data_IF_908580948529
#
_entry.id   IF_908580948529
#
_cell.length_a   1.000
_cell.length_b   1.000
_cell.length_c   1.000
_cell.angle_alpha   90.00
_cell.angle_beta   90.00
_cell.angle_gamma   90.00
#
_symmetry.space_group_name_H-M   'P 1'
#
loop_
_entity.id
_entity.type
_entity.pdbx_description
1 polymer ?
#
# COMPACT_ATOMS: atom_id res chain seq x y z
N UNK A 1 26.53 -12.18 57.97
CA UNK A 1 26.54 -13.60 57.32
C UNK A 1 25.59 -14.18 57.45
N UNK A 2 24.91 -14.30 56.36
CA UNK A 2 24.76 -15.39 55.78
C UNK A 2 24.73 -15.23 54.11
N UNK A 3 24.92 -16.69 52.84
CA UNK A 3 25.52 -16.63 51.88
C UNK A 3 24.87 -16.04 50.80
N UNK A 4 25.79 -16.24 49.51
CA UNK A 4 25.33 -15.86 48.14
C UNK A 4 24.88 -16.93 47.53
N UNK A 5 24.32 -17.46 46.82
CA UNK A 5 23.66 -17.84 45.73
C UNK A 5 24.16 -17.55 45.04
N UNK A 6 25.09 -18.34 43.63
CA UNK A 6 25.50 -18.06 42.13
C UNK A 6 25.13 -18.34 41.46
N UNK A 7 23.97 -17.99 40.55
CA UNK A 7 23.42 -18.16 39.18
C UNK A 7 24.41 -18.38 38.28
N UNK A 8 24.18 -18.89 37.55
CA UNK A 8 25.32 -19.07 36.00
C UNK A 8 24.38 -19.02 35.43
N UNK A 9 24.09 -17.85 34.74
CA UNK A 9 23.65 -17.56 33.62
C UNK A 9 24.56 -17.79 32.65
N UNK A 10 24.44 -18.35 31.53
CA UNK A 10 25.09 -19.16 30.24
C UNK A 10 24.34 -17.36 28.94
N UNK A 11 25.10 -16.67 29.39
CA UNK A 11 24.92 -15.64 27.76
C UNK A 11 25.55 -16.38 27.04
N UNK A 12 25.17 -16.76 25.51
CA UNK A 12 25.91 -17.11 24.31
C UNK A 12 25.44 -15.51 23.47
N UNK A 13 26.40 -14.69 23.70
CA UNK A 13 26.79 -13.46 22.66
C UNK A 13 26.95 -13.81 21.83
N UNK A 14 25.68 -13.93 20.83
CA UNK A 14 26.82 -13.70 19.31
C UNK A 14 26.63 -12.70 18.60
N UNK A 15 27.25 -11.93 18.28
CA UNK A 15 27.35 -10.49 17.76
C UNK A 15 27.27 -10.34 16.39
N UNK A 16 26.27 -9.57 15.96
CA UNK A 16 26.19 -8.90 14.84
C UNK A 16 26.79 -7.36 14.46
N UNK A 17 28.09 -7.33 14.21
CA UNK A 17 28.49 -6.38 14.11
C UNK A 17 28.32 -5.82 12.32
N UNK A 18 27.46 -4.70 12.01
CA UNK A 18 27.29 -4.58 11.03
C UNK A 18 28.66 -3.15 10.45
N UNK A 19 29.47 -3.77 9.82
CA UNK A 19 30.11 -3.15 9.30
C UNK A 19 29.66 -2.65 7.59
N UNK A 20 29.85 -1.49 7.66
CA UNK A 20 29.31 -0.84 6.44
C UNK A 20 30.32 -0.65 5.73
N UNK A 21 30.48 -1.26 4.36
CA UNK A 21 31.43 -0.88 3.43
C UNK A 21 30.68 -0.91 2.25
N UNK A 22 30.58 -0.03 1.98
CA UNK A 22 29.81 0.23 0.15
C UNK A 22 30.20 -0.85 -0.89
N UNK A 23 29.11 -1.03 -1.83
CA UNK A 23 29.43 -1.31 -2.71
C UNK A 23 28.59 -2.65 -3.30
N UNK A 24 27.77 -3.09 -4.16
CA UNK A 24 27.37 -4.19 -5.33
C UNK A 24 26.69 -5.11 -3.84
N UNK A 25 25.15 -5.03 -4.08
CA UNK A 25 24.14 -6.01 -3.79
C UNK A 25 24.62 -7.52 -4.45
N UNK A 26 25.38 -8.21 -4.93
CA UNK A 26 24.99 -9.60 -5.57
C UNK A 26 26.05 -10.37 -4.55
N UNK A 27 25.63 -11.33 -3.97
CA UNK A 27 25.63 -12.62 -3.87
C UNK A 27 25.80 -12.93 -1.98
N UNK A 28 24.76 -13.54 -1.57
CA UNK A 28 24.87 -14.40 -0.17
C UNK A 28 22.96 -14.95 0.28
N UNK A 29 22.25 -15.30 -0.73
CA UNK A 29 21.26 -15.94 -0.63
C UNK A 29 21.37 -17.18 0.33
N UNK A 30 21.89 -17.43 1.38
CA UNK A 30 21.45 -18.82 2.46
C UNK A 30 20.39 -18.47 3.06
N UNK A 31 19.24 -19.00 3.06
CA UNK A 31 18.10 -19.46 3.76
C UNK A 31 17.07 -18.21 4.25
N UNK A 32 16.92 -17.15 4.14
CA UNK A 32 16.82 -16.19 4.66
C UNK A 32 15.28 -15.81 3.78
N UNK A 33 14.54 -16.68 4.39
CA UNK A 33 12.82 -16.40 3.65
C UNK A 33 12.13 -14.96 4.49
N UNK A 34 12.06 -14.39 3.42
CA UNK A 34 11.17 -12.62 3.57
C UNK A 34 10.12 -13.08 3.18
N UNK A 35 9.34 -13.28 4.49
CA UNK A 35 7.67 -13.32 4.51
C UNK A 35 7.32 -11.55 4.92
N UNK A 36 6.68 -11.09 3.62
CA UNK A 36 6.23 -9.83 4.12
C UNK A 36 4.72 -9.82 4.13
N UNK A 37 4.32 -10.53 5.21
CA UNK A 37 2.94 -10.25 5.57
C UNK A 37 2.91 -9.20 6.37
N UNK A 38 1.55 -8.49 6.08
CA UNK A 38 1.10 -7.83 7.33
C UNK A 38 0.21 -9.02 8.20
N UNK A 39 0.76 -9.42 9.21
CA UNK A 39 -0.37 -9.98 9.62
C UNK A 39 -0.69 -9.23 11.11
N UNK A 40 -1.40 -8.98 10.64
CA UNK A 40 -2.32 -7.91 11.99
C UNK A 40 -2.34 -8.75 12.97
N UNK A 41 -1.97 -9.72 13.35
CA UNK A 41 -1.98 -11.25 14.46
C UNK A 41 -1.14 -11.97 14.78
N UNK A 42 -0.40 -10.88 15.81
CA UNK A 42 0.44 -11.60 16.68
C UNK A 42 1.18 -12.84 16.50
N UNK A 43 2.32 -12.80 15.93
CA UNK A 43 3.92 -13.12 16.99
C UNK A 43 4.72 -11.90 17.08
N UNK A 44 5.08 -11.73 18.45
CA UNK A 44 6.09 -10.63 18.48
C UNK A 44 7.22 -11.32 18.82
N UNK A 45 8.09 -11.43 17.84
CA UNK A 45 9.45 -11.42 18.60
C UNK A 45 10.16 -10.15 17.16
N UNK A 46 10.57 -8.87 17.32
CA UNK A 46 10.84 -7.32 16.90
C UNK A 46 9.81 -6.52 16.27
N UNK A 47 9.42 -5.88 16.65
CA UNK A 47 8.59 -4.42 16.30
C UNK A 47 7.21 -4.85 16.29
N UNK A 48 6.68 -3.53 16.42
CA UNK A 48 4.96 -3.40 15.69
C UNK A 48 5.83 -2.62 14.27
N UNK A 49 5.53 -3.73 12.49
CA UNK A 49 5.36 -3.01 11.65
C UNK A 49 4.69 -1.90 11.32
N UNK A 50 5.27 -0.27 12.38
CA UNK A 50 4.49 0.44 12.02
C UNK A 50 4.57 0.87 10.32
N UNK A 51 3.92 0.97 9.65
CA UNK A 51 3.52 1.48 8.30
C UNK A 51 4.65 3.13 8.21
N UNK A 52 5.73 3.36 7.55
CA UNK A 52 6.28 4.01 7.15
C UNK A 52 5.33 5.00 6.90
N UNK A 53 4.07 5.05 6.28
CA UNK A 53 3.36 6.24 5.63
C UNK A 53 2.39 6.33 6.42
N UNK A 54 2.55 6.93 7.61
CA UNK A 54 1.07 7.15 8.77
C UNK A 54 -0.04 7.95 8.32
N UNK A 55 -0.86 7.69 8.58
CA UNK A 55 -2.01 8.61 7.97
C UNK A 55 -1.92 10.01 8.35
N UNK A 56 -1.09 10.68 8.91
CA UNK A 56 0.14 12.16 9.25
C UNK A 56 0.57 12.29 8.00
N UNK A 57 1.06 11.36 7.61
CA UNK A 57 1.72 11.64 5.91
C UNK A 57 0.61 11.89 5.11
N UNK A 58 -0.28 10.57 4.50
CA UNK A 58 -1.24 10.83 4.45
C UNK A 58 -2.53 12.43 4.44
N UNK A 59 -2.17 12.97 5.37
CA UNK A 59 -2.98 14.53 5.22
C UNK A 59 -1.80 15.70 4.88
N UNK A 60 -0.42 15.23 4.60
CA UNK A 60 0.70 16.11 4.16
C UNK A 60 -0.07 15.90 2.37
N UNK A 61 -0.02 14.71 1.98
CA UNK A 61 -0.16 14.63 0.47
C UNK A 61 -0.66 16.37 -0.48
N UNK A 62 -1.85 16.76 0.31
CA UNK A 62 -2.22 17.63 -0.65
C UNK A 62 -1.30 19.36 -0.30
N UNK A 63 -0.91 19.35 0.36
CA UNK A 63 0.38 20.43 0.60
C UNK A 63 1.33 20.79 -0.39
N UNK A 64 1.73 22.20 -1.12
CA UNK A 64 2.57 22.11 -1.79
C UNK A 64 4.08 22.33 -0.74
N UNK A 65 5.04 21.66 -1.18
CA UNK A 65 6.13 21.83 -0.37
C UNK A 65 7.04 23.32 -1.19
N UNK A 66 7.95 24.07 -0.41
CA UNK A 66 8.94 24.71 -0.41
C UNK A 66 9.88 24.32 -0.12
N UNK A 67 10.57 23.02 -0.50
CA UNK A 67 11.97 22.73 0.13
C UNK A 67 13.23 22.38 -1.25
N UNK A 68 14.49 22.34 -0.96
CA UNK A 68 15.27 22.50 -1.88
C UNK A 68 15.71 20.98 -1.96
N UNK A 69 15.65 20.35 -1.80
CA UNK A 69 15.68 18.93 -1.97
C UNK A 69 13.89 17.61 -0.73
N UNK A 70 13.70 17.03 -2.03
CA UNK A 70 12.12 16.79 -1.80
C UNK A 70 12.44 15.17 -2.22
N UNK A 71 11.99 14.49 -1.68
CA UNK A 71 11.82 12.58 -2.14
C UNK A 71 10.78 12.59 -3.61
N UNK A 72 11.28 11.63 -4.53
CA UNK A 72 10.65 11.30 -5.70
C UNK A 72 9.06 10.40 -5.09
N UNK A 73 7.83 10.94 -5.32
CA UNK A 73 6.88 10.07 -5.18
C UNK A 73 6.11 9.65 -6.31
N UNK A 74 5.65 8.58 -5.89
CA UNK A 74 4.89 7.38 -7.09
C UNK A 74 3.57 7.23 -6.74
N UNK A 75 3.26 7.43 -7.88
CA UNK A 75 1.33 7.69 -7.43
C UNK A 75 0.51 6.56 -8.15
N UNK A 76 -0.42 5.49 -7.61
CA UNK A 76 -0.48 4.63 -7.84
C UNK A 76 -2.11 4.95 -7.71
N UNK A 77 -3.18 4.16 -8.86
CA UNK A 77 -4.58 4.43 -9.25
C UNK A 77 -4.98 5.73 -8.83
N UNK A 78 -5.99 6.63 -8.25
CA UNK A 78 -6.00 7.69 -8.12
C UNK A 78 -6.07 8.24 -7.14
N UNK A 79 -5.77 9.63 -6.89
CA UNK A 79 -5.45 10.20 -5.67
C UNK A 79 -5.10 11.67 -5.47
N UNK A 80 -5.70 12.45 -4.89
CA UNK A 80 -5.58 14.12 -4.48
C UNK A 80 -4.11 13.95 -4.06
N UNK A 81 -3.05 14.91 -4.88
CA UNK A 81 -2.08 15.31 -4.39
C UNK A 81 -1.27 16.38 -4.50
N UNK A 82 -0.84 17.32 -4.14
CA UNK A 82 -0.10 18.90 -3.92
C UNK A 82 1.49 18.02 -4.87
N UNK A 83 2.40 19.10 -4.06
CA UNK A 83 3.88 18.43 -4.71
C UNK A 83 4.91 19.79 -4.41
N UNK A 84 6.24 19.40 -4.52
CA UNK A 84 6.99 20.21 -4.66
C UNK A 84 6.96 21.51 -5.49
N UNK A 85 7.40 22.31 -5.12
CA UNK A 85 7.19 24.06 -5.88
C UNK A 85 8.50 23.98 -6.34
N UNK A 86 9.29 23.44 -7.89
CA UNK A 86 10.31 23.60 -8.77
C UNK A 86 10.91 24.42 -8.90
N UNK A 87 9.97 25.33 -9.41
CA UNK A 87 9.68 26.71 -9.95
C UNK A 87 9.52 28.07 -9.77
N UNK A 88 9.84 29.32 -9.18
CA UNK A 88 8.61 30.22 -9.06
C UNK A 88 9.10 31.36 -9.52
N UNK A 89 8.52 32.25 -10.33
CA UNK A 89 8.91 32.92 -11.60
C UNK A 89 8.09 34.25 -11.28
N UNK A 90 8.53 35.72 -11.00
CA UNK A 90 7.29 36.78 -11.24
C UNK A 90 7.78 37.88 -12.48
N UNK A 91 7.25 38.57 -12.86
CA UNK A 91 7.30 39.50 -14.34
C UNK A 91 6.25 40.55 -14.18
N UNK A 92 6.79 41.09 -14.98
CA UNK A 92 5.80 42.44 -15.51
C UNK A 92 4.78 42.04 -16.74
N UNK A 93 3.71 41.88 -17.03
CA UNK A 93 3.20 42.39 -18.40
C UNK A 93 2.65 43.67 -18.63
N UNK A 94 3.78 44.25 -19.44
CA UNK A 94 3.32 45.74 -19.91
C UNK A 94 4.26 47.30 -18.94
N UNK A 95 4.03 46.66 -17.83
CA UNK A 95 4.12 47.36 -16.87
C UNK A 95 5.78 47.56 -15.97
N UNK A 96 5.51 48.49 -15.00
CA UNK A 96 6.89 48.41 -14.38
C UNK A 96 6.29 47.64 -12.79
N UNK A 97 5.35 47.27 -13.00
CA UNK A 97 4.26 46.11 -11.50
C UNK A 97 4.59 44.68 -11.78
N UNK A 98 5.58 44.22 -11.12
CA UNK A 98 5.38 42.25 -10.93
C UNK A 98 4.34 41.60 -10.95
N UNK A 99 3.08 41.97 -11.70
CA UNK A 99 1.86 41.82 -11.87
C UNK A 99 1.41 40.08 -12.22
N UNK A 100 2.31 39.11 -12.93
CA UNK A 100 2.33 37.87 -13.01
C UNK A 100 3.39 36.85 -11.75
N UNK A 101 2.86 35.84 -11.27
CA UNK A 101 3.87 35.07 -10.63
C UNK A 101 3.40 33.54 -11.29
N UNK A 102 4.40 33.21 -11.68
CA UNK A 102 4.66 31.73 -12.33
C UNK A 102 4.58 30.61 -11.49
N UNK A 103 3.98 29.70 -11.49
CA UNK A 103 4.67 28.76 -9.97
C UNK A 103 4.70 26.96 -10.93
N UNK A 104 5.82 25.83 -10.82
CA UNK A 104 5.75 24.64 -11.24
C UNK A 104 5.66 23.82 -10.26
N UNK A 105 4.80 23.07 -9.90
CA UNK A 105 4.32 21.62 -8.97
C UNK A 105 4.62 20.23 -9.57
N UNK A 106 4.98 19.78 -8.86
CA UNK A 106 5.52 18.24 -9.59
C UNK A 106 4.38 17.73 -8.81
N UNK A 107 3.69 16.79 -9.36
CA UNK A 107 2.90 16.04 -8.82
C UNK A 107 3.41 14.78 -8.47
N UNK A 108 4.14 14.22 -9.66
CA UNK A 108 4.70 12.45 -9.11
C UNK A 108 5.98 12.42 -10.76
N UNK A 109 6.70 11.81 -9.81
CA UNK A 109 7.92 11.44 -10.57
C UNK A 109 8.12 10.05 -11.45
N UNK A 110 6.68 10.39 -12.11
CA UNK A 110 6.82 8.95 -13.24
C UNK A 110 6.12 9.81 -14.13
N UNK A 111 5.47 9.46 -15.48
CA UNK A 111 4.31 9.37 -16.18
C UNK A 111 3.00 8.74 -15.71
N UNK A 112 1.97 10.10 -16.04
CA UNK A 112 0.79 9.65 -15.18
C UNK A 112 -0.20 9.76 -16.57
N UNK A 113 -1.22 8.91 -16.41
CA UNK A 113 -2.80 8.81 -17.00
C UNK A 113 -3.05 10.16 -17.70
N UNK A 114 -3.39 10.99 -16.10
CA UNK A 114 -3.93 12.00 -16.57
C UNK A 114 -3.93 12.83 -15.30
N UNK A 115 -3.66 14.15 -15.80
CA UNK A 115 -3.62 14.78 -14.07
C UNK A 115 -5.55 15.62 -14.41
N UNK A 116 -6.25 15.22 -13.37
CA UNK A 116 -7.76 16.07 -13.40
C UNK A 116 -7.76 17.19 -13.06
N UNK A 117 -8.92 16.84 -12.08
CA UNK A 117 -9.18 18.79 -11.31
C UNK A 117 -8.28 19.25 -10.17
N UNK A 118 -8.43 20.38 -10.22
CA UNK A 118 -7.62 20.95 -9.80
C UNK A 118 -8.38 21.68 -8.19
N UNK A 119 -7.87 22.34 -7.10
CA UNK A 119 -7.82 22.63 -6.18
C UNK A 119 -6.97 23.54 -5.53
N UNK A 120 -7.40 24.87 -5.49
CA UNK A 120 -6.91 26.01 -4.27
C UNK A 120 -7.47 25.59 -2.51
N UNK A 121 -6.64 25.30 -1.87
CA UNK A 121 -6.75 24.76 -0.43
C UNK A 121 -7.83 23.95 -0.83
N UNK A 122 -9.11 23.85 -0.15
CA UNK A 122 -10.48 23.09 -0.03
C UNK A 122 -11.16 23.20 -1.39
N UNK A 123 -10.90 24.55 -2.04
CA UNK A 123 -11.87 24.90 -3.50
C UNK A 123 -11.63 24.13 -4.87
N UNK A 124 -12.30 23.66 -5.39
CA UNK A 124 -12.12 23.20 -6.52
C UNK A 124 -12.32 24.69 -7.71
N UNK A 125 -11.54 24.17 -8.45
CA UNK A 125 -11.15 25.39 -9.80
C UNK A 125 -12.09 24.81 -10.71
N UNK A 126 -12.84 25.72 -11.57
CA UNK A 126 -13.54 25.09 -13.16
C UNK A 126 -12.63 25.63 -13.80
N UNK A 127 -11.92 24.62 -14.43
CA UNK A 127 -11.05 25.04 -16.21
C UNK A 127 -11.80 25.01 -17.33
N UNK A 128 -11.97 25.85 -18.13
CA UNK A 128 -11.89 25.69 -19.79
C UNK A 128 -11.20 24.94 -19.95
N UNK A 129 -11.52 24.49 -21.43
CA UNK A 129 -10.64 23.53 -22.23
C UNK A 129 -8.82 23.32 -22.36
N UNK A 130 -8.83 25.09 -22.29
CA UNK A 130 -7.61 25.81 -22.19
C UNK A 130 -6.86 25.37 -21.05
N UNK A 131 -7.79 25.55 -20.08
CA UNK A 131 -6.81 25.56 -18.58
C UNK A 131 -7.04 26.79 -18.08
N UNK A 132 -8.03 27.29 -18.69
CA UNK A 132 -8.10 28.99 -18.01
C UNK A 132 -9.66 29.22 -17.00
N UNK A 133 -9.04 29.58 -15.81
CA UNK A 133 -10.39 29.59 -14.89
C UNK A 133 -11.45 29.88 -15.26
N UNK A 134 -13.17 29.57 -15.05
CA UNK A 134 -13.91 30.27 -15.41
C UNK A 134 -14.74 31.18 -14.76
N UNK A 135 -14.65 30.41 -13.63
CA UNK A 135 -15.23 30.87 -12.51
C UNK A 135 -14.96 31.72 -11.17
N UNK A 136 -15.39 33.35 -10.72
CA UNK A 136 -15.33 33.87 -9.73
C UNK A 136 -14.75 33.52 -8.42
N UNK A 137 -13.92 33.70 -7.86
CA UNK A 137 -12.91 35.10 -7.96
C UNK A 137 -11.69 35.29 -8.86
N UNK A 138 -11.20 33.60 -9.88
CA UNK A 138 -10.35 33.34 -10.44
C UNK A 138 -10.28 33.78 -11.89
N UNK A 139 -11.71 34.17 -12.76
CA UNK A 139 -12.10 34.19 -13.54
C UNK A 139 -11.35 35.08 -14.23
N UNK A 140 -10.25 34.70 -15.63
CA UNK A 140 -9.02 35.72 -16.11
C UNK A 140 -7.99 36.11 -15.63
N UNK A 141 -7.80 35.21 -14.20
CA UNK A 141 -6.84 35.73 -13.21
C UNK A 141 -5.69 34.05 -12.75
N UNK A 142 -6.41 33.44 -13.14
CA UNK A 142 -5.43 32.12 -13.21
C UNK A 142 -5.69 31.35 -14.64
N UNK A 143 -4.53 30.89 -15.08
CA UNK A 143 -4.49 29.54 -16.06
C UNK A 143 -3.55 28.70 -15.85
N UNK A 144 -3.83 27.29 -16.02
CA UNK A 144 -3.27 25.92 -15.53
C UNK A 144 -2.68 25.32 -17.48
N UNK A 145 -1.39 24.96 -17.13
CA UNK A 145 -0.74 24.17 -17.80
C UNK A 145 -0.98 22.84 -17.29
N UNK A 146 -1.11 21.48 -17.99
CA UNK A 146 -0.79 20.57 -17.30
C UNK A 146 0.17 19.20 -18.52
N UNK A 147 1.15 18.74 -17.61
CA UNK A 147 2.00 18.29 -18.59
C UNK A 147 2.05 16.70 -17.53
N UNK A 148 1.49 15.34 -18.61
CA UNK A 148 1.84 13.78 -18.25
C UNK A 148 2.70 13.75 -17.82
N UNK A 149 4.05 14.08 -17.81
CA UNK A 149 5.42 13.53 -17.40
C UNK A 149 5.96 12.30 -18.77
N UNK A 150 5.40 12.69 -20.09
CA UNK A 150 6.07 11.50 -20.93
C UNK A 150 7.50 11.59 -20.89
N UNK A 151 8.42 10.23 -21.19
CA UNK A 151 10.02 10.53 -21.74
C UNK A 151 10.25 11.36 -22.34
N UNK A 152 9.40 11.93 -23.46
CA UNK A 152 10.15 12.29 -24.45
C UNK A 152 9.68 13.85 -24.45
N UNK A 153 8.79 14.49 -23.18
CA UNK A 153 8.12 15.41 -23.00
C UNK A 153 8.59 17.00 -23.00
N UNK A 154 8.69 17.74 -23.95
CA UNK A 154 9.25 19.22 -24.15
C UNK A 154 9.20 20.24 -22.61
N UNK A 155 9.49 21.36 -22.72
CA UNK A 155 9.75 22.05 -21.85
C UNK A 155 8.32 22.65 -21.90
N UNK A 156 7.26 23.54 -21.38
CA UNK A 156 6.39 24.34 -21.10
C UNK A 156 6.64 25.16 -22.31
N UNK A 157 5.96 25.51 -23.44
CA UNK A 157 6.20 26.68 -24.43
C UNK A 157 6.10 28.29 -23.54
N UNK A 158 4.94 27.85 -22.67
CA UNK A 158 4.54 29.93 -22.52
C UNK A 158 5.49 29.97 -21.28
N UNK A 159 5.94 28.79 -20.44
CA UNK A 159 6.85 29.58 -19.14
C UNK A 159 8.25 29.80 -19.77
N UNK A 160 8.91 29.00 -20.98
CA UNK A 160 10.07 28.95 -21.66
C UNK A 160 10.10 30.59 -22.36
N UNK A 161 9.15 31.19 -22.99
CA UNK A 161 8.49 32.68 -23.34
C UNK A 161 8.93 33.37 -22.43
N UNK A 162 7.90 33.21 -21.39
CA UNK A 162 7.69 33.99 -20.18
C UNK A 162 8.49 34.51 -18.93
N UNK A 163 9.52 32.89 -19.05
CA UNK A 163 10.54 33.08 -17.85
C UNK A 163 11.87 34.11 -17.87
N UNK A 164 12.14 34.90 -18.88
CA UNK A 164 12.96 35.64 -19.51
C UNK A 164 14.19 34.92 -19.09
N UNK A 165 13.89 33.87 -19.90
CA UNK A 165 15.86 32.73 -19.81
C UNK A 165 15.79 31.96 -18.65
N UNK A 166 14.95 32.51 -17.12
CA UNK A 166 15.18 31.99 -16.09
C UNK A 166 14.82 29.95 -16.49
N UNK A 167 13.61 29.76 -17.24
CA UNK A 167 13.38 28.67 -17.48
C UNK A 167 13.30 28.32 -19.44
N UNK A 168 14.32 27.27 -19.74
CA UNK A 168 14.59 27.34 -20.71
C UNK A 168 13.95 25.96 -21.39
N UNK A 169 14.29 26.02 -22.49
CA UNK A 169 13.95 24.22 -23.70
C UNK A 169 14.72 23.67 -22.80
N UNK A 170 15.46 23.31 -22.31
CA UNK A 170 16.39 22.38 -21.86
C UNK A 170 15.74 21.79 -20.18
N UNK A 171 14.92 22.61 -19.31
CA UNK A 171 14.19 22.21 -18.29
C UNK A 171 12.65 22.13 -19.25
N UNK A 172 12.73 20.57 -19.03
CA UNK A 172 12.02 19.49 -19.38
C UNK A 172 10.90 18.82 -18.52
N UNK A 173 11.69 19.13 -17.25
CA UNK A 173 11.13 17.53 -16.41
C UNK A 173 10.69 16.30 -16.74
N UNK A 174 11.09 15.58 -17.79
CA UNK A 174 11.02 14.71 -18.49
C UNK A 174 10.90 13.58 -17.43
N UNK A 175 9.78 12.38 -17.59
CA UNK A 175 9.56 11.27 -16.56
C UNK A 175 8.37 11.84 -15.38
N UNK A 176 8.45 13.41 -15.48
CA UNK A 176 7.56 14.25 -14.12
C UNK A 176 6.75 14.94 -14.78
N UNK A 177 4.95 14.46 -14.01
CA UNK A 177 3.83 14.87 -13.84
C UNK A 177 3.95 16.14 -13.29
N UNK A 178 3.68 16.99 -13.93
CA UNK A 178 3.33 19.07 -13.19
C UNK A 178 2.74 19.55 -14.03
N UNK A 179 2.56 20.56 -12.86
CA UNK A 179 1.44 21.83 -13.61
C UNK A 179 2.25 22.78 -12.98
N UNK A 180 2.14 23.97 -14.55
CA UNK A 180 2.52 25.07 -14.41
C UNK A 180 0.98 25.74 -14.64
N UNK A 181 1.38 26.90 -13.18
CA UNK A 181 0.30 27.71 -13.06
C UNK A 181 0.85 29.14 -13.34
N UNK A 182 0.06 29.84 -13.93
CA UNK A 182 -0.11 31.41 -14.08
C UNK A 182 -0.91 32.19 -13.61
N UNK A 183 -0.81 32.97 -12.49
CA UNK A 183 -1.48 33.57 -11.59
C UNK A 183 -1.34 35.44 -11.43
N UNK A 184 -2.17 36.16 -12.32
CA UNK A 184 -2.30 37.30 -12.35
C UNK A 184 -2.32 37.91 -10.86
N UNK A 185 -1.85 38.93 -10.53
CA UNK A 185 -1.90 39.76 -9.22
C UNK A 185 -3.32 40.50 -8.90
N UNK A 186 -4.34 39.94 -7.82
CA UNK A 186 -5.23 40.54 -7.66
C UNK A 186 -5.44 40.22 -6.06
N UNK A 187 -5.45 41.23 -5.08
CA UNK A 187 -6.01 41.70 -3.81
C UNK A 187 -7.34 40.62 -2.94
N UNK A 188 -8.11 40.45 -4.17
CA UNK A 188 -9.48 39.92 -3.18
C UNK A 188 -9.39 38.55 -4.19
N UNK A 189 -8.90 37.85 -5.18
CA UNK A 189 -8.83 36.68 -5.32
C UNK A 189 -7.78 35.87 -4.69
N UNK A 190 -7.19 36.61 -4.50
CA UNK A 190 -5.38 35.78 -3.26
C UNK A 190 -5.49 36.68 -2.00
N UNK A 191 -6.58 37.13 -1.83
CA UNK A 191 -6.18 37.79 -0.13
C UNK A 191 -5.72 37.02 0.98
N UNK A 192 -6.03 35.43 0.90
CA UNK A 192 -5.11 34.73 1.56
C UNK A 192 -3.39 34.37 1.29
N UNK A 193 -3.13 34.88 0.06
CA UNK A 193 -1.68 34.65 -0.46
C UNK A 193 -1.69 33.74 -1.97
N UNK A 194 -0.51 33.04 -1.99
CA UNK A 194 -0.19 32.15 -3.07
C UNK A 194 -1.19 30.99 -2.16
N UNK A 195 -1.84 30.47 -3.62
CA UNK A 195 -2.54 29.10 -2.67
C UNK A 195 -2.19 28.13 -3.18
N UNK A 196 -1.89 27.52 -1.82
CA UNK A 196 -2.10 25.93 -1.80
C UNK A 196 -2.53 24.80 -3.09
N UNK A 197 -1.78 24.73 -4.06
CA UNK A 197 -2.33 23.68 -5.32
C UNK A 197 -1.88 22.51 -5.23
N UNK A 198 -3.13 21.81 -5.17
CA UNK A 198 -3.26 20.01 -5.28
C UNK A 198 -4.25 19.65 -6.44
N UNK A 199 -3.70 18.63 -7.31
CA UNK A 199 -4.51 17.86 -8.16
C UNK A 199 -5.28 16.56 -7.95
N UNK A 200 -5.80 16.04 -8.92
CA UNK A 200 -6.95 14.84 -8.89
C UNK A 200 -5.56 13.97 -10.20
N UNK A 201 -4.82 12.91 -9.13
CA UNK A 201 -3.94 12.29 -10.51
C UNK A 201 -4.54 10.52 -10.65
N UNK A 202 -4.52 10.73 -11.62
CA UNK A 202 -4.59 9.21 -12.39
C UNK A 202 -3.12 8.89 -12.51
N UNK A 203 -2.68 7.62 -11.77
CA UNK A 203 -1.50 7.99 -11.69
C UNK A 203 -0.66 6.92 -12.69
N UNK A 204 0.30 5.90 -12.19
CA UNK A 204 0.70 4.71 -13.54
C UNK A 204 0.62 4.11 -14.61
N UNK A 205 1.20 3.55 -15.47
CA UNK A 205 0.13 2.85 -16.29
C UNK A 205 1.19 1.72 -15.75
N UNK A 206 0.34 0.72 -15.86
CA UNK A 206 0.96 -0.82 -15.55
C UNK A 206 0.54 -1.54 -16.56
N UNK A 207 1.70 -2.71 -16.88
CA UNK A 207 1.65 -3.38 -17.18
C UNK A 207 0.68 -4.85 -16.62
N UNK A 208 -0.41 -5.54 -17.70
CA UNK A 208 -1.00 -6.67 -16.80
C UNK A 208 -0.32 -7.69 -17.99
N UNK A 209 0.04 -8.73 -16.99
CA UNK A 209 0.53 -9.98 -17.70
C UNK A 209 -1.08 -10.75 -18.07
N UNK A 210 -2.04 -10.47 -18.17
CA UNK A 210 -2.93 -11.13 -18.80
C UNK A 210 -2.58 -10.83 -20.48
N UNK A 211 -2.92 -9.68 -20.78
CA UNK A 211 -3.49 -9.43 -21.97
C UNK A 211 -1.75 -8.47 -22.70
N UNK A 212 -0.62 -8.46 -22.08
CA UNK A 212 1.01 -8.34 -22.07
C UNK A 212 0.68 -6.49 -22.30
N UNK A 213 -0.56 -5.79 -22.09
CA UNK A 213 -0.87 -4.04 -22.56
C UNK A 213 -0.27 -3.25 -21.24
N UNK A 214 0.21 -2.10 -21.47
CA UNK A 214 0.65 -1.51 -20.02
C UNK A 214 -0.62 -0.60 -20.30
N UNK A 215 -1.00 -0.15 -19.72
CA UNK A 215 -2.78 0.50 -19.31
C UNK A 215 -3.12 0.67 -17.99
N UNK A 216 -3.80 2.25 -17.75
CA UNK A 216 -3.75 2.39 -16.49
C UNK A 216 -4.72 1.99 -15.38
N UNK A 217 -4.21 1.41 -14.65
CA UNK A 217 -4.95 0.41 -13.42
C UNK A 217 -4.83 0.91 -11.89
N UNK A 218 -6.05 0.63 -11.14
CA UNK A 218 -6.10 0.86 -9.84
C UNK A 218 -6.04 -0.63 -9.69
N UNK A 219 -6.14 -1.73 -9.87
CA UNK A 219 -6.41 -3.01 -9.56
C UNK A 219 -5.29 -3.65 -8.65
N UNK A 220 -5.37 -3.46 -7.05
CA UNK A 220 -4.01 -4.12 -6.28
C UNK A 220 -2.69 -4.49 -6.33
N UNK A 221 -3.29 -6.05 -7.43
CA UNK A 221 -2.63 -7.15 -8.10
C UNK A 221 -1.21 -6.21 -8.58
N UNK A 222 -1.62 -5.52 -9.66
CA UNK A 222 -1.00 -4.85 -10.83
C UNK A 222 0.21 -3.99 -9.96
N UNK A 223 -0.55 -2.80 -9.40
CA UNK A 223 -0.17 -2.23 -8.45
C UNK A 223 1.05 -2.59 -7.93
N UNK A 224 1.32 -3.57 -7.09
CA UNK A 224 1.79 -4.20 -6.44
C UNK A 224 2.99 -5.33 -7.57
N UNK A 225 2.36 -5.56 -8.72
CA UNK A 225 3.63 -6.09 -9.63
C UNK A 225 4.57 -5.51 -9.83
N UNK A 226 4.26 -3.90 -10.26
CA UNK A 226 5.08 -3.06 -11.11
C UNK A 226 5.64 -2.51 -9.66
N UNK A 227 5.66 -1.85 -8.58
CA UNK A 227 6.52 -1.97 -7.46
C UNK A 227 7.75 -3.00 -6.96
N UNK A 228 7.28 -4.26 -7.62
CA UNK A 228 7.86 -5.74 -7.08
C UNK A 228 9.45 -5.53 -8.25
N UNK A 229 9.00 -5.10 -9.79
CA UNK A 229 9.56 -5.13 -11.02
C UNK A 229 10.43 -3.79 -10.89
N UNK A 230 9.75 -2.74 -10.48
CA UNK A 230 10.14 -1.45 -10.45
C UNK A 230 12.11 -1.29 -10.25
N UNK A 231 12.95 -0.70 -10.85
CA UNK A 231 14.47 -0.70 -10.22
C UNK A 231 14.18 0.59 -8.59
N UNK A 232 13.37 0.95 -8.43
CA UNK A 232 13.20 1.99 -6.86
C UNK A 232 12.28 1.23 -6.32
N UNK A 233 11.62 0.13 -6.40
CA UNK A 233 10.86 -1.04 -5.14
C UNK A 233 12.07 -2.00 -4.79
N UNK A 234 11.42 -3.53 -5.33
CA UNK A 234 12.54 -4.26 -5.29
C UNK A 234 13.31 -4.94 -6.37
N UNK A 235 13.32 -4.36 -7.51
CA UNK A 235 13.58 -4.61 -8.97
C UNK A 235 13.97 -6.15 -9.13
N UNK A 236 12.79 -6.93 -9.06
CA UNK A 236 12.15 -8.29 -8.91
C UNK A 236 13.00 -8.88 -10.48
N UNK A 237 13.59 -9.62 -10.90
CA UNK A 237 13.19 -10.37 -11.90
C UNK A 237 12.35 -10.93 -12.51
N UNK A 238 11.54 -10.37 -14.29
CA UNK A 238 10.73 -11.59 -14.64
C UNK A 238 10.65 -12.53 -14.50
N UNK A 239 11.74 -13.41 -14.29
CA UNK A 239 12.07 -15.08 -14.15
C UNK A 239 11.62 -15.10 -12.49
N UNK A 240 11.39 -14.01 -11.37
CA UNK A 240 11.51 -14.23 -9.82
C UNK A 240 9.98 -13.96 -9.53
N UNK A 241 8.80 -13.73 -10.65
CA UNK A 241 7.65 -13.83 -10.73
C UNK A 241 6.79 -14.94 -10.87
N UNK A 242 5.98 -15.22 -10.14
CA UNK A 242 4.94 -16.23 -10.82
C UNK A 242 3.55 -15.77 -11.25
N UNK A 243 4.28 -15.44 -12.45
CA UNK A 243 3.15 -14.66 -13.72
C UNK A 243 1.79 -15.34 -13.07
N UNK A 244 1.84 -16.80 -13.59
CA UNK A 244 0.20 -17.56 -13.71
C UNK A 244 -0.38 -17.33 -12.10
N UNK A 245 -0.03 -17.18 -11.23
CA UNK A 245 -0.43 -16.88 -9.77
C UNK A 245 -1.03 -15.49 -9.42
N UNK A 246 0.37 -14.67 -10.19
CA UNK A 246 -0.34 -13.24 -9.75
C UNK A 246 -1.60 -12.94 -10.96
N UNK A 247 -1.59 -13.48 -12.41
CA UNK A 247 -2.53 -13.64 -13.05
C UNK A 247 -4.24 -13.64 -12.24
N UNK A 248 -3.78 -14.75 -11.70
CA UNK A 248 -5.08 -15.12 -10.50
C UNK A 248 -5.30 -14.09 -9.62
N UNK A 249 -4.62 -14.04 -9.01
CA UNK A 249 -4.91 -12.54 -8.07
C UNK A 249 -5.27 -11.30 -8.35
N UNK A 250 -4.80 -10.83 -9.84
CA UNK A 250 -4.81 -9.85 -10.57
C UNK A 250 -7.41 -9.99 -11.06
N UNK A 251 -6.82 -11.15 -11.38
CA UNK A 251 -8.49 -11.40 -11.49
C UNK A 251 -9.66 -11.13 -10.31
N UNK A 252 -8.98 -11.81 -9.22
CA UNK A 252 -9.38 -11.91 -7.72
C UNK A 252 -9.88 -10.13 -7.22
N UNK A 253 -9.12 -9.04 -7.63
CA UNK A 253 -8.57 -7.65 -7.45
C UNK A 253 -10.20 -6.93 -7.92
N UNK A 254 -10.38 -7.92 -9.73
CA UNK A 254 -11.24 -6.99 -10.40
C UNK A 254 -12.65 -7.51 -10.04
N UNK A 255 -12.67 -8.80 -9.09
CA UNK A 255 -13.73 -9.16 -9.05
C UNK A 255 -15.32 -8.26 -8.60
N UNK A 256 -16.23 -8.04 -9.28
CA UNK A 256 -17.39 -6.96 -8.71
C UNK A 256 -18.18 -7.75 -7.32
N UNK A 257 -17.99 -7.00 -6.18
CA UNK A 257 -18.28 -6.97 -4.84
C UNK A 257 -19.41 -5.98 -4.75
N UNK A 258 -20.91 -6.86 -4.34
CA UNK A 258 -22.00 -5.34 -3.91
C UNK A 258 -21.45 -4.47 -3.28
N UNK A 259 -21.67 -3.23 -3.10
CA UNK A 259 -21.63 -2.22 -1.83
C UNK A 259 -22.89 -1.93 -1.29
N UNK A 260 -23.41 -1.01 -0.73
CA UNK A 260 -24.93 -0.26 -0.34
C UNK A 260 -25.03 0.25 -1.63
N UNK A 261 -24.80 0.78 -2.61
CA UNK A 261 -25.37 1.42 -3.43
C UNK A 261 -25.04 0.67 -4.85
N UNK A 262 -24.30 -0.45 -4.87
CA UNK A 262 -23.70 -0.80 -6.49
C UNK A 262 -22.94 -1.56 -6.41
N UNK A 263 -21.86 -1.70 -6.98
CA UNK A 263 -20.78 -2.43 -6.98
C UNK A 263 -19.67 -1.63 -6.82
N UNK A 264 -18.36 -2.36 -6.69
CA UNK A 264 -17.18 -1.70 -7.10
C UNK A 264 -15.86 -3.27 -7.14
N UNK A 265 -15.18 -3.07 -7.61
CA UNK A 265 -13.58 -3.47 -7.70
C UNK A 265 -13.39 -4.49 -6.39
N UNK A 266 -13.60 -5.51 -6.13
CA UNK A 266 -12.81 -6.12 -4.52
C UNK A 266 -11.30 -5.64 -3.86
N UNK A 267 -10.88 -5.15 -5.17
CA UNK A 267 -9.03 -4.59 -4.07
C UNK A 267 -8.59 -3.21 -5.26
N UNK A 268 -8.97 -2.68 -4.91
CA UNK A 268 -7.98 -1.67 -5.41
C UNK A 268 -6.47 -0.83 -4.55
N UNK A 269 -5.58 -0.34 -5.40
CA UNK A 269 -4.81 0.70 -4.45
C UNK A 269 -4.42 2.29 -5.07
N UNK A 270 -4.81 2.83 -3.82
CA UNK A 270 -4.92 4.31 -5.00
C UNK A 270 -4.23 5.04 -3.11
N UNK A 271 -3.18 5.42 -3.80
CA UNK A 271 -2.13 6.18 -2.79
C UNK A 271 -0.60 6.51 -3.52
N UNK A 272 -0.22 7.72 -2.88
CA UNK A 272 1.45 7.86 -3.10
C UNK A 272 1.80 7.24 -2.45
N UNK A 273 3.55 6.53 -2.77
CA UNK A 273 4.71 5.93 -2.14
C UNK A 273 5.47 7.24 -2.30
N UNK A 274 6.30 7.32 -0.83
CA UNK A 274 7.32 7.88 -1.02
C UNK A 274 9.05 7.14 -1.27
N UNK A 275 9.51 7.52 -2.34
CA UNK A 275 10.89 6.21 -2.48
C UNK A 275 11.98 7.20 -1.36
N UNK A 276 11.88 7.99 -0.74
CA UNK A 276 12.44 8.00 0.97
C UNK A 276 12.18 7.44 1.48
N UNK A 277 11.39 6.59 1.91
CA UNK A 277 10.47 5.50 2.64
C UNK A 277 11.48 4.30 2.35
N UNK A 278 11.42 3.10 3.37
CA UNK A 278 11.91 1.71 3.29
C UNK A 278 11.39 0.84 2.10
N UNK A 279 12.27 0.48 1.48
CA UNK A 279 11.01 -0.66 -0.05
C UNK A 279 10.47 -1.37 0.83
N UNK A 280 10.50 -1.99 1.87
CA UNK A 280 9.73 -3.06 2.52
C UNK A 280 8.61 -2.43 2.86
N UNK A 281 8.77 -1.58 3.68
CA UNK A 281 7.60 -0.43 4.14
C UNK A 281 6.50 -0.06 3.85
N UNK A 282 7.36 0.35 2.11
CA UNK A 282 6.32 0.89 1.73
C UNK A 282 5.42 -0.26 0.69
N UNK A 283 6.05 -1.57 0.47
CA UNK A 283 4.94 -2.37 0.32
C UNK A 283 4.30 -2.96 1.19
N UNK A 284 4.84 -3.42 2.19
CA UNK A 284 3.96 -3.35 3.34
C UNK A 284 2.01 -2.03 3.29
N UNK A 285 2.64 -1.35 3.10
CA UNK A 285 1.63 -0.43 3.26
C UNK A 285 0.55 -0.54 1.85
N UNK A 286 1.50 -0.99 0.64
CA UNK A 286 0.43 -1.29 -0.27
C UNK A 286 -0.23 -2.81 -0.16
N UNK A 287 0.09 -3.33 0.30
CA UNK A 287 -0.40 -4.77 0.95
C UNK A 287 -1.53 -4.76 1.97
N UNK A 288 -1.74 -3.66 2.45
CA UNK A 288 -2.79 -3.08 2.80
C UNK A 288 -3.90 -3.27 2.36
N UNK A 289 -4.06 -2.73 1.12
CA UNK A 289 -5.77 -2.68 0.45
C UNK A 289 -6.12 -3.87 -0.30
N UNK A 290 -5.44 -4.67 -0.17
CA UNK A 290 -5.96 -5.80 -0.41
C UNK A 290 -6.02 -7.04 0.47
N UNK A 291 -5.60 -6.93 1.96
CA UNK A 291 -5.72 -8.00 2.64
C UNK A 291 -4.35 -9.12 2.31
N UNK A 292 -3.70 -8.64 1.74
CA UNK A 292 -2.28 -9.08 0.89
C UNK A 292 -1.58 -10.00 1.73
N UNK A 293 -0.58 -11.18 1.38
CA UNK A 293 0.69 -11.13 1.61
C UNK A 293 1.40 -11.69 0.97
N UNK A 294 2.48 -11.57 0.59
CA UNK A 294 3.77 -11.49 -0.35
C UNK A 294 4.57 -12.34 0.49
N UNK A 295 4.92 -13.50 -0.12
CA UNK A 295 6.04 -14.53 -0.40
C UNK A 295 7.09 -14.91 -1.13
N UNK A 296 8.10 -15.16 -0.54
CA UNK A 296 9.32 -15.15 -1.99
C UNK A 296 9.24 -16.91 -1.43
N UNK A 297 9.17 -17.55 -2.63
CA UNK A 297 9.37 -19.25 -2.19
C UNK A 297 9.62 -19.68 -3.59
N UNK A 298 10.59 -21.12 -3.91
CA UNK A 298 11.10 -21.33 -4.58
C UNK A 298 11.72 -20.68 -5.76
N UNK A 299 12.49 -19.48 -5.50
CA UNK A 299 12.77 -18.60 -6.11
C UNK A 299 11.86 -17.34 -6.57
N UNK A 300 10.80 -17.79 -6.43
CA UNK A 300 9.60 -16.99 -7.03
C UNK A 300 9.09 -15.95 -6.25
N UNK A 301 8.28 -15.12 -5.84
CA UNK A 301 7.20 -13.81 -5.51
C UNK A 301 5.83 -14.25 -5.95
N UNK A 302 5.12 -14.91 -4.77
CA UNK A 302 4.04 -15.23 -4.76
C UNK A 302 2.74 -13.87 -4.09
N UNK A 303 1.64 -13.36 -4.79
CA UNK A 303 0.84 -12.85 -3.76
C UNK A 303 -0.02 -13.82 -3.65
N UNK A 304 -0.78 -13.59 -2.37
CA UNK A 304 -1.98 -14.11 -2.03
C UNK A 304 -2.72 -13.06 -1.15
N UNK A 305 -3.38 -12.71 -2.08
CA UNK A 305 -5.01 -11.53 -1.68
C UNK A 305 -6.03 -12.03 -0.96
N UNK A 306 -6.53 -11.46 -0.30
CA UNK A 306 -7.56 -11.38 1.04
C UNK A 306 -9.17 -11.84 0.27
N UNK A 307 -8.64 -13.23 -0.07
CA UNK A 307 -9.87 -13.72 -0.89
C UNK A 307 -9.76 -15.60 -0.60
N UNK A 308 -11.02 -16.28 -0.14
CA UNK A 308 -10.91 -18.08 -0.32
C UNK A 308 -9.79 -18.79 -1.61
N UNK A 309 -9.66 -19.02 -1.00
CA UNK A 309 -8.50 -20.35 -2.14
C UNK A 309 -8.94 -21.94 -1.44
N UNK A 310 -9.01 -22.65 -1.89
CA UNK A 310 -9.96 -23.78 -2.01
C UNK A 310 -8.36 -24.74 -1.92
N UNK A 311 -7.88 -25.52 -0.94
CA UNK A 311 -6.78 -26.06 -0.41
C UNK A 311 -6.77 -27.06 -1.14
N UNK A 312 -5.53 -27.10 -2.15
CA UNK A 312 -4.99 -27.87 -3.34
C UNK A 312 -4.34 -29.21 -2.43
N UNK A 313 -3.84 -29.00 -1.83
CA UNK A 313 -2.23 -29.99 -0.85
C UNK A 313 -3.37 -29.91 0.66
N UNK A 314 -3.03 -31.14 1.29
CA UNK A 314 -3.94 -31.83 2.09
C UNK A 314 -2.50 -32.44 2.73
N UNK A 315 -2.05 -32.08 4.32
CA UNK A 315 -0.48 -32.47 4.72
C UNK A 315 -1.56 -33.58 5.63
N UNK A 316 -0.78 -34.88 6.12
CA UNK A 316 -1.11 -36.04 6.52
C UNK A 316 -0.11 -36.38 7.76
N UNK A 317 -0.02 -37.47 8.36
CA UNK A 317 0.71 -37.89 9.04
C UNK A 317 2.33 -38.27 8.55
N UNK A 318 1.87 -38.89 6.88
CA UNK A 318 3.59 -39.11 6.30
C UNK A 318 4.19 -37.98 6.02
N UNK A 319 3.53 -36.50 6.10
CA UNK A 319 5.00 -35.41 5.80
C UNK A 319 5.38 -34.86 6.90
N UNK A 320 5.04 -35.50 7.96
CA UNK A 320 5.89 -35.34 9.19
C UNK A 320 7.06 -35.31 9.38
N UNK A 321 8.15 -34.66 9.93
CA UNK A 321 9.63 -34.75 10.18
C UNK A 321 9.50 -34.84 11.79
N UNK A 322 8.89 -34.10 12.35
CA UNK A 322 8.55 -34.57 13.73
C UNK A 322 7.29 -33.83 14.62
N UNK A 323 6.77 -34.34 16.08
CA UNK A 323 6.26 -33.87 16.37
C UNK A 323 5.36 -32.68 16.06
N UNK A 324 4.06 -32.75 16.06
CA UNK A 324 3.11 -31.60 15.99
C UNK A 324 2.66 -30.42 16.80
N UNK A 325 3.19 -29.48 16.90
CA UNK A 325 2.51 -28.46 18.18
C UNK A 325 1.10 -27.98 17.94
N UNK A 326 -0.09 -28.29 18.70
CA UNK A 326 -1.48 -27.90 17.96
C UNK A 326 -1.84 -27.16 19.30
N UNK A 327 -2.26 -25.62 19.36
CA UNK A 327 -2.70 -24.71 20.34
C UNK A 327 -4.00 -24.57 19.54
N UNK A 328 -5.28 -24.89 20.14
CA UNK A 328 -6.46 -24.75 19.98
C UNK A 328 -7.11 -23.76 20.53
N UNK A 329 -6.30 -22.74 21.18
CA UNK A 329 -6.94 -21.61 21.71
C UNK A 329 -5.69 -20.45 21.65
N UNK A 330 -6.16 -19.38 21.26
CA UNK A 330 -5.54 -18.22 21.46
C UNK A 330 -5.72 -17.60 23.03
N UNK A 331 -4.65 -16.25 23.71
CA UNK A 331 -4.71 -15.67 24.28
C UNK A 331 -6.36 -14.82 24.75
N UNK A 332 -6.52 -14.91 25.55
CA UNK A 332 -7.29 -13.85 25.52
C UNK A 332 -7.41 -12.17 25.28
N UNK A 333 -5.64 -12.22 25.63
CA UNK A 333 -5.26 -10.72 25.74
C UNK A 333 -4.84 -10.52 23.86
N UNK A 334 -5.29 -11.48 22.93
CA UNK A 334 -4.86 -11.33 21.56
C UNK A 334 -6.09 -11.38 20.24
N UNK A 335 -7.13 -11.58 21.76
CA UNK A 335 -8.41 -11.72 20.65
C UNK A 335 -8.95 -10.71 21.11
N UNK A 336 -9.09 -10.04 19.70
CA UNK A 336 -9.79 -8.75 19.11
C UNK A 336 -11.36 -8.74 18.64
N UNK A 337 -12.63 -8.12 18.75
CA UNK A 337 -13.81 -7.82 18.75
C UNK A 337 -14.18 -6.93 17.68
N UNK A 338 -13.25 -5.85 17.73
CA UNK A 338 -13.79 -4.65 16.93
C UNK A 338 -12.46 -4.25 16.26
N UNK A 339 -12.75 -4.13 15.05
CA UNK A 339 -11.68 -3.51 14.14
C UNK A 339 -11.52 -2.16 13.39
N UNK A 340 -10.99 -0.89 14.00
CA UNK A 340 -11.09 0.42 13.78
C UNK A 340 -9.90 0.84 12.62
N UNK A 341 -9.90 2.16 12.10
CA UNK A 341 -8.86 2.93 11.70
C UNK A 341 -9.32 3.67 10.65
N UNK A 342 -8.22 4.67 9.99
CA UNK A 342 -8.41 5.37 8.85
C UNK A 342 -8.23 5.05 7.56
N UNK A 343 -9.22 5.47 6.87
CA UNK A 343 -8.51 5.47 4.87
C UNK A 343 -8.49 7.34 4.78
N UNK A 344 -8.51 7.31 3.37
CA UNK A 344 -8.41 8.52 2.98
C UNK A 344 -9.77 8.82 1.81
N UNK A 345 -10.63 9.86 2.67
CA UNK A 345 -12.22 9.74 1.49
C UNK A 345 -12.26 10.77 0.36
N UNK A 346 -12.10 10.38 -0.81
CA UNK A 346 -12.92 11.35 -1.38
C UNK A 346 -13.94 12.27 -1.66
N UNK A 347 -15.01 11.85 -0.85
CA UNK A 347 -16.27 12.80 -0.49
C UNK A 347 -15.94 13.95 0.66
N UNK A 348 -14.91 13.40 1.74
CA UNK A 348 -13.98 14.41 2.53
C UNK A 348 -12.92 14.75 2.19
N UNK A 349 -13.05 15.27 0.89
CA UNK A 349 -12.03 16.12 0.02
C UNK A 349 -10.46 15.56 0.14
N UNK A 350 -10.64 14.00 0.02
CA UNK A 350 -9.55 13.71 -0.13
C UNK A 350 -8.38 13.81 1.42
N UNK A 351 -9.48 13.73 2.18
CA UNK A 351 -8.24 13.84 4.08
C UNK A 351 -8.79 12.60 4.39
N UNK A 352 -8.20 12.10 5.63
CA UNK A 352 -8.20 10.77 6.43
C UNK A 352 -9.05 11.27 6.88
N UNK A 353 -10.03 10.10 7.13
CA UNK A 353 -10.81 9.68 8.14
C UNK A 353 -11.31 8.78 8.31
N UNK A 354 -12.03 8.14 9.63
CA UNK A 354 -12.29 6.97 9.96
C UNK A 354 -13.19 6.33 9.40
N UNK A 355 -12.76 4.93 8.86
CA UNK A 355 -14.11 3.99 8.51
C UNK A 355 -15.04 3.96 9.64
N UNK A 356 -16.45 3.62 9.25
CA UNK A 356 -16.75 3.09 10.02
C UNK A 356 -16.58 1.81 10.98
N UNK A 357 -16.56 1.19 12.17
CA UNK A 357 -15.50 0.09 12.72
C UNK A 357 -16.68 -0.86 12.79
N UNK A 358 -16.05 -1.97 12.33
CA UNK A 358 -16.42 -3.09 12.24
C UNK A 358 -16.08 -4.37 13.71
N UNK A 359 -17.25 -4.37 14.02
CA UNK A 359 -17.54 -5.36 15.04
C UNK A 359 -18.49 -6.63 15.70
N UNK A 360 -18.44 -7.29 16.12
CA UNK A 360 -19.24 -8.78 15.87
C UNK A 360 -19.38 -8.69 17.52
N UNK A 361 -20.74 -8.08 17.39
CA UNK A 361 -21.82 -8.24 18.85
C UNK A 361 -21.56 -9.52 19.57
N UNK A 362 -21.42 -10.81 18.59
CA UNK A 362 -21.40 -12.12 19.64
C UNK A 362 -20.15 -12.28 20.22
N UNK A 363 -18.86 -11.93 19.67
CA UNK A 363 -18.17 -11.88 20.29
C UNK A 363 -17.51 -10.93 21.40
N UNK A 364 -17.90 -9.89 21.41
CA UNK A 364 -18.11 -9.11 22.57
C UNK A 364 -18.93 -9.12 23.75
N UNK A 365 -20.32 -10.28 23.66
CA UNK A 365 -20.69 -10.51 24.51
C UNK A 365 -20.21 -11.81 25.09
N UNK A 366 -19.62 -12.64 24.11
CA UNK A 366 -18.88 -14.14 24.97
C UNK A 366 -17.57 -13.46 25.53
N UNK A 367 -16.42 -12.79 25.24
CA UNK A 367 -15.46 -11.83 25.55
C UNK A 367 -15.87 -11.14 26.94
N UNK A 368 -16.88 -10.79 26.74
CA UNK A 368 -17.48 -9.53 28.25
C UNK A 368 -16.50 -8.03 27.92
N UNK A 369 -16.00 -7.85 27.21
CA UNK A 369 -15.38 -6.67 27.46
C UNK A 369 -14.48 -6.17 25.22
N UNK A 370 -14.90 -5.13 25.06
CA UNK A 370 -14.13 -4.72 23.57
C UNK A 370 -12.53 -4.63 23.84
N UNK A 371 -12.17 -5.06 22.85
CA UNK A 371 -10.62 -5.20 22.55
C UNK A 371 -10.70 -4.98 20.64
N UNK A 372 -10.08 -3.78 20.97
CA UNK A 372 -10.48 -3.07 19.37
C UNK A 372 -8.92 -2.98 18.53
N UNK A 373 -8.67 -3.35 17.71
CA UNK A 373 -7.57 -3.24 17.04
C UNK A 373 -7.26 -2.15 15.82
N UNK A 374 -6.09 -1.55 15.99
CA UNK A 374 -6.10 -0.32 14.67
C UNK A 374 -5.40 -0.61 13.66
N UNK A 375 -6.31 -0.56 12.38
CA UNK A 375 -6.20 -1.33 10.99
C UNK A 375 -6.12 0.36 9.86
N UNK A 376 -5.18 0.53 9.85
CA UNK A 376 -5.02 2.10 9.18
C UNK A 376 -4.75 2.12 7.76
N UNK A 377 -5.72 2.24 6.68
CA UNK A 377 -5.12 1.89 5.40
C UNK A 377 -5.54 2.98 4.28
N UNK A 378 -3.77 3.47 3.90
CA UNK A 378 -3.26 4.68 3.61
C UNK A 378 -3.84 4.91 2.19
N UNK A 379 -3.68 3.21 1.09
CA UNK A 379 -3.82 2.87 -0.17
C UNK A 379 -5.26 2.92 -0.41
N UNK A 380 -6.15 2.75 0.80
CA UNK A 380 -7.75 2.50 0.19
C UNK A 380 -8.69 3.97 0.45
N UNK A 381 -9.61 3.92 -0.86
CA UNK A 381 -10.32 5.28 -0.80
C UNK A 381 -11.84 5.08 -0.33
N UNK A 382 -12.17 3.82 -0.77
CA UNK A 382 -13.57 3.47 -0.66
C UNK A 382 -14.18 2.65 0.69
N UNK A 383 -14.97 3.44 1.62
CA UNK A 383 -15.25 2.89 3.20
C UNK A 383 -15.75 1.73 3.10
N UNK A 384 -16.69 1.38 1.94
CA UNK A 384 -17.21 -0.16 1.58
C UNK A 384 -15.94 -1.03 1.66
N UNK A 385 -14.58 -0.77 1.22
CA UNK A 385 -13.66 -1.62 0.34
C UNK A 385 -13.10 -1.65 2.56
N UNK A 386 -12.93 -0.48 2.87
CA UNK A 386 -11.86 -0.72 4.06
C UNK A 386 -12.39 -1.70 4.99
N UNK A 387 -14.27 -1.43 4.85
CA UNK A 387 -14.95 -2.63 5.79
C UNK A 387 -14.79 -3.22 5.56
N UNK A 388 -14.76 -4.05 4.25
CA UNK A 388 -14.33 -5.16 4.38
C UNK A 388 -13.12 -6.09 4.99
N UNK A 389 -12.22 -5.24 4.27
CA UNK A 389 -10.82 -5.32 4.89
C UNK A 389 -10.51 -5.95 6.51
N UNK A 390 -11.19 -4.93 7.13
CA UNK A 390 -11.33 -4.23 8.18
C UNK A 390 -12.32 -6.18 8.95
N UNK A 391 -13.32 -6.23 8.44
CA UNK A 391 -14.32 -7.76 8.63
C UNK A 391 -13.18 -9.26 8.60
N UNK A 392 -12.28 -9.19 7.25
CA UNK A 392 -11.56 -10.27 7.25
C UNK A 392 -10.35 -10.22 7.81
N UNK A 393 -10.13 -9.11 8.70
CA UNK A 393 -8.99 -8.97 9.86
C UNK A 393 -9.43 -9.76 10.95
N UNK A 394 -11.04 -9.16 11.37
CA UNK A 394 -11.24 -9.28 12.67
C UNK A 394 -11.61 -10.99 12.25
N UNK A 395 -12.09 -11.53 11.55
CA UNK A 395 -12.46 -13.17 11.53
C UNK A 395 -11.45 -14.05 11.49
N UNK A 396 -10.55 -13.37 10.46
CA UNK A 396 -9.25 -14.04 10.83
C UNK A 396 -8.72 -14.17 12.36
N UNK A 397 -9.00 -12.88 12.88
CA UNK A 397 -8.06 -12.99 14.60
C UNK A 397 -8.96 -13.89 15.21
N UNK A 398 -10.35 -14.38 14.57
CA UNK A 398 -11.27 -14.85 15.73
C UNK A 398 -10.80 -16.66 15.54
N UNK A 399 -10.22 -16.76 14.64
CA UNK A 399 -9.78 -18.03 14.19
C UNK A 399 -8.52 -18.49 15.26
N UNK A 400 -9.03 -19.16 16.00
CA UNK A 400 -8.02 -19.52 17.27
C UNK A 400 -7.17 -20.89 16.89
N UNK A 401 -7.02 -22.07 16.75
CA UNK A 401 -6.36 -22.78 16.58
C UNK A 401 -5.43 -22.76 15.19
N UNK A 402 -4.20 -22.61 15.74
CA UNK A 402 -2.87 -22.87 15.36
C UNK A 402 -1.98 -24.14 15.60
N UNK A 403 -1.44 -24.19 14.23
CA UNK A 403 -0.34 -25.54 14.20
C UNK A 403 1.04 -25.38 13.72
N UNK A 404 1.62 -25.52 15.06
CA UNK A 404 2.81 -25.68 14.10
C UNK A 404 3.34 -27.44 13.59
N UNK A 405 3.83 -26.85 11.83
CA UNK A 405 3.96 -28.00 11.60
C UNK A 405 5.31 -28.23 10.70
N UNK A 406 6.02 -28.99 11.76
CA UNK A 406 7.44 -29.94 10.96
C UNK A 406 7.47 -30.56 10.25
N UNK A 407 7.26 -30.08 8.59
CA UNK A 407 7.12 -30.96 7.17
C UNK A 407 8.78 -31.62 7.04
N UNK A 408 8.54 -32.92 6.31
CA UNK A 408 9.67 -33.08 5.84
C UNK A 408 9.98 -32.32 4.18
N UNK A 409 10.49 -32.56 3.32
CA UNK A 409 10.84 -31.89 1.74
C UNK A 409 9.76 -31.89 1.41
N UNK A 410 8.57 -32.58 1.34
CA UNK A 410 7.55 -32.16 0.98
C UNK A 410 6.64 -30.59 0.92
N UNK A 411 7.15 -30.72 1.97
CA UNK A 411 6.79 -28.91 2.68
C UNK A 411 7.70 -27.69 1.44
N UNK A 412 8.60 -28.29 0.54
CA UNK A 412 8.68 -27.33 -0.24
C UNK A 412 7.74 -26.99 -1.35
N UNK A 413 7.02 -27.96 -1.82
CA UNK A 413 5.59 -27.25 -2.27
C UNK A 413 4.67 -25.90 -1.96
N UNK A 414 4.89 -26.24 -0.47
CA UNK A 414 3.67 -25.02 0.04
C UNK A 414 4.80 -24.08 0.18
N UNK A 415 3.68 -22.37 -0.03
CA UNK A 415 4.20 -21.06 0.07
C UNK A 415 3.41 -20.31 0.84
N UNK A 416 4.10 -19.45 1.60
CA UNK A 416 3.64 -18.63 3.22
C UNK A 416 2.09 -18.04 2.27
N UNK A 417 0.90 -17.64 3.18
CA UNK A 417 0.04 -16.95 2.54
C UNK A 417 -1.08 -18.07 1.56
N UNK A 418 -1.05 -19.18 1.42
CA UNK A 418 -1.66 -20.00 0.90
C UNK A 418 -2.49 -21.04 1.51
N UNK A 419 -3.66 -21.72 1.45
CA UNK A 419 -4.23 -22.69 2.21
C UNK A 419 -3.54 -24.27 1.93
N UNK A 420 -3.79 -24.93 3.13
CA UNK A 420 -3.41 -26.19 3.02
C UNK A 420 -4.41 -26.74 3.57
N UNK A 421 -4.87 -28.26 3.60
CA UNK A 421 -5.51 -28.82 4.65
C UNK A 421 -5.11 -29.67 4.86
N UNK A 422 -5.00 -30.05 6.63
CA UNK A 422 -5.11 -30.98 7.35
C UNK A 422 -5.58 -31.98 7.90
N UNK A 423 -4.91 -33.33 7.66
CA UNK A 423 -5.97 -34.20 8.17
C UNK A 423 -5.06 -35.05 9.41
N UNK A 424 -5.39 -34.89 10.52
CA UNK A 424 -4.71 -35.35 11.84
C UNK A 424 -6.06 -36.04 12.55
N UNK A 425 -6.20 -37.48 12.32
CA UNK A 425 -7.17 -38.20 12.55
C UNK A 425 -7.24 -38.01 14.26
N UNK A 426 -6.13 -38.10 14.90
CA UNK A 426 -5.86 -37.94 16.48
C UNK A 426 -6.12 -36.45 17.47
N UNK A 427 -5.90 -35.32 16.15
CA UNK A 427 -6.43 -34.11 16.72
C UNK A 427 -7.53 -33.94 16.30
N UNK A 428 -8.68 -34.73 15.95
CA UNK A 428 -9.63 -34.43 15.06
C UNK A 428 -10.03 -33.37 14.06
N UNK A 429 -8.95 -33.16 13.60
CA UNK A 429 -8.87 -32.70 12.09
C UNK A 429 -8.76 -33.28 11.33
N UNK A 430 -10.16 -33.13 10.23
CA UNK A 430 -10.09 -34.14 9.32
C UNK A 430 -10.44 -33.23 7.83
N UNK A 431 -9.25 -33.11 7.19
CA UNK A 431 -8.96 -31.90 6.01
C UNK A 431 -9.66 -30.51 6.47
N UNK A 432 -9.08 -29.96 7.38
CA UNK A 432 -9.86 -28.91 8.07
C UNK A 432 -8.63 -28.08 7.44
N UNK A 433 -9.17 -27.03 7.03
CA UNK A 433 -7.97 -25.62 6.10
C UNK A 433 -7.46 -24.96 6.91
N UNK A 434 -6.24 -24.72 6.85
CA UNK A 434 -5.44 -24.25 7.64
C UNK A 434 -4.57 -23.14 6.48
N UNK A 435 -3.97 -21.54 6.97
CA UNK A 435 -3.00 -20.79 5.74
C UNK A 435 -1.78 -21.22 6.35
N UNK A 436 -0.83 -21.32 5.56
CA UNK A 436 0.71 -21.07 5.87
C UNK A 436 1.04 -19.46 6.16
N UNK A 437 1.34 -19.32 7.71
CA UNK A 437 1.44 -17.94 8.12
C UNK A 437 3.25 -17.73 7.73
N UNK A 438 4.12 -19.14 7.92
CA UNK A 438 5.34 -18.84 7.77
C UNK A 438 5.94 -20.27 7.62
N UNK A 439 7.33 -19.64 6.64
CA UNK A 439 7.90 -21.06 5.82
C UNK A 439 8.88 -20.74 6.32
N UNK A 440 9.80 -22.27 7.00
CA UNK A 440 11.06 -21.92 6.50
C UNK A 440 12.08 -22.97 6.58
N UNK A 441 12.87 -23.02 5.43
CA UNK A 441 13.89 -23.86 5.47
C UNK A 441 14.55 -24.26 6.75
N UNK A 442 15.13 -25.19 7.03
CA UNK A 442 15.41 -26.19 8.09
C UNK A 442 17.10 -26.94 7.92
N UNK A 443 17.90 -26.86 8.63
CA UNK A 443 19.18 -27.19 8.21
C UNK A 443 19.00 -28.63 8.14
N UNK A 444 18.14 -29.02 8.96
CA UNK A 444 17.91 -30.89 9.16
C UNK A 444 17.27 -31.44 7.88
N UNK A 445 17.04 -30.84 6.65
CA UNK A 445 16.60 -30.82 5.24
C UNK A 445 15.22 -31.03 5.12
N UNK A 446 14.32 -30.31 6.37
CA UNK A 446 13.17 -30.21 6.12
C UNK A 446 12.78 -28.38 6.39
N UNK A 447 10.83 -28.74 6.30
CA UNK A 447 10.11 -27.09 6.34
C UNK A 447 9.49 -27.26 7.97
N UNK A 448 9.56 -25.91 8.44
CA UNK A 448 8.81 -25.58 9.74
C UNK A 448 7.98 -24.52 8.88
N UNK A 449 6.23 -25.40 9.42
CA UNK A 449 5.09 -23.92 8.80
C UNK A 449 4.51 -23.48 10.47
N UNK A 450 3.98 -22.42 10.17
CA UNK A 450 3.18 -21.99 11.55
C UNK A 450 1.82 -21.85 10.45
N UNK A 451 0.98 -23.05 10.78
CA UNK A 451 -0.32 -22.62 9.99
C UNK A 451 -1.60 -21.84 11.32
N UNK A 452 -2.31 -21.36 10.96
CA UNK A 452 -3.48 -20.88 11.13
C UNK A 452 -4.73 -21.22 10.53
N UNK A 453 -5.54 -21.60 11.22
CA UNK A 453 -7.10 -21.75 10.93
C UNK A 453 -7.24 -20.70 9.93
N UNK A 454 -8.35 -21.78 8.61
CA UNK A 454 -8.66 -20.57 7.71
C UNK A 454 -9.73 -21.24 7.41
N UNK A 455 -10.81 -20.49 6.27
CA UNK A 455 -11.88 -21.14 6.15
C UNK A 455 -13.13 -19.83 4.98
N UNK A 456 -13.56 -20.43 4.61
CA UNK A 456 -14.37 -19.52 3.26
C UNK A 456 -15.20 -18.54 3.55
N UNK A 457 -16.10 -18.87 4.71
CA UNK A 457 -16.48 -17.79 5.58
C UNK A 457 -15.75 -16.59 5.86
N UNK A 458 -14.54 -16.48 6.44
CA UNK A 458 -13.67 -15.40 6.61
C UNK A 458 -13.78 -14.49 5.48
N UNK A 459 -13.60 -15.13 4.17
CA UNK A 459 -13.79 -14.29 3.33
C UNK A 459 -15.00 -13.75 2.74
N UNK A 460 -15.95 -14.37 2.79
CA UNK A 460 -17.24 -14.22 2.43
C UNK A 460 -17.87 -13.00 3.05
N UNK A 461 -18.27 -12.32 1.39
CA UNK A 461 -18.82 -10.99 1.73
C UNK A 461 -20.22 -11.08 1.27
N UNK A 462 -21.36 -9.83 2.10
CA UNK A 462 -22.31 -9.73 2.59
C UNK A 462 -23.44 -8.16 2.07
N UNK A 463 -23.26 -7.70 1.28
CA UNK A 463 -24.00 -6.05 2.00
C UNK A 463 -24.44 -5.79 2.85
N UNK A 464 -25.44 -6.68 3.46
CA UNK A 464 -26.16 -6.56 4.86
C UNK A 464 -25.51 -5.64 6.07
N UNK A 465 -24.50 -5.84 6.19
CA UNK A 465 -23.81 -5.65 7.51
C UNK A 465 -22.61 -4.18 7.25
N UNK A 466 -22.77 -4.31 5.90
CA UNK A 466 -22.16 -2.81 5.53
C UNK A 466 -23.01 -1.47 6.23
N UNK A 467 -22.03 -0.56 6.54
CA UNK A 467 -22.56 0.57 7.20
C UNK A 467 -21.95 1.77 6.22
N UNK A 468 -23.16 2.71 6.25
CA UNK A 468 -22.65 3.97 5.11
C UNK A 468 -21.99 4.75 6.16
N UNK A 469 -21.08 5.75 5.40
CA UNK A 469 -20.30 6.77 6.19
C UNK A 469 -20.90 8.17 6.10
#
# INVERSE_FOLDING_TARGET
>A
MPPAIIAVGAAVAGSAAAAAVGGGLIGALVGATVTVGVSYLGNRVIGTPKPSQTMLDAAGRTQMLVQPVTSHRIVYGEVRTGGPLVFAHTRSDGGSKLDILHLVVVHAAHEVENLGTVWFGDTAIALDGSGAATAAPWAGKVHVWSHAGHPDQGADGVLVAEAGGRWTHNHRLRGRAYTHLRLRYDQEAFASGIPNLSRLVRGRKLWDPRDDATSWSANAALCILDYLMAPWGLAAGPDEIDVAGWIAQANICDEQVATLTGSEPRYTCNGVLDLAGRPLDNLESMLTSCAGRLSFTGGKWRLAVGAWQPPTVILGENELRAPVSYRPWRSRRDLVNIVRGAFTSPSHNWQPTDYPPVADAASIAVDDGEAALTLDLPFTTSHTMAQRIARIALRQNRRQKSLDWPANLAGLRLAAGYPVAVSLGRLGLASTPFRVETWRLTEEMGVDLALAEDAADVYAHDPSWLKPM
#
